data_IF_458916694830
#
_entry.id   IF_458916694830
#
_cell.length_a   1.000
_cell.length_b   1.000
_cell.length_c   1.000
_cell.angle_alpha   90.00
_cell.angle_beta   90.00
_cell.angle_gamma   90.00
#
_symmetry.space_group_name_H-M   'P 1'
#
loop_
_entity.id
_entity.type
_entity.pdbx_description
1 polymer ?
#
# COMPACT_ATOMS: atom_id res chain seq x y z
N UNK A 1 3.03 48.87 -21.45
CA UNK A 1 1.98 48.11 -21.50
C UNK A 1 1.45 46.91 -21.78
N UNK A 2 1.43 45.70 -20.84
CA UNK A 2 1.01 44.71 -20.89
C UNK A 2 0.76 43.57 -21.60
N UNK A 3 1.98 42.30 -21.10
CA UNK A 3 1.90 41.38 -21.52
C UNK A 3 0.11 40.68 -21.52
N UNK A 4 0.28 39.63 -22.87
CA UNK A 4 -1.09 38.74 -22.42
C UNK A 4 -0.80 37.27 -22.60
N UNK A 5 -0.85 36.80 -21.45
CA UNK A 5 -1.10 35.67 -21.25
C UNK A 5 -2.42 34.63 -21.91
N UNK A 6 -2.33 33.53 -22.33
CA UNK A 6 -2.96 32.76 -23.17
C UNK A 6 -2.68 30.96 -23.47
N UNK A 7 -2.46 30.56 -22.32
CA UNK A 7 -2.31 29.08 -22.18
C UNK A 7 -3.37 28.31 -22.92
N UNK A 8 -3.55 28.03 -23.99
CA UNK A 8 -4.77 27.03 -24.67
C UNK A 8 -5.08 25.90 -24.26
N UNK A 9 -5.87 25.42 -23.45
CA UNK A 9 -6.36 24.37 -23.01
C UNK A 9 -6.91 23.65 -23.88
N UNK A 10 -7.04 22.70 -24.31
CA UNK A 10 -7.39 21.92 -25.87
C UNK A 10 -9.02 22.20 -25.31
N UNK A 11 -9.43 22.36 -26.77
CA UNK A 11 -10.97 22.34 -27.54
C UNK A 11 -11.85 21.07 -26.94
N UNK A 12 -12.85 21.71 -26.27
CA UNK A 12 -14.25 20.46 -26.04
C UNK A 12 -14.51 20.25 -27.51
N UNK A 13 -15.26 18.86 -27.09
CA UNK A 13 -16.06 18.60 -28.34
C UNK A 13 -15.55 18.02 -29.68
N UNK A 14 -15.40 16.37 -30.10
CA UNK A 14 -15.13 16.25 -31.29
C UNK A 14 -14.08 14.55 -31.01
N UNK A 15 -15.35 13.68 -31.28
CA UNK A 15 -15.42 11.84 -31.40
C UNK A 15 -13.61 11.54 -31.47
N UNK A 16 -13.73 11.01 -30.09
CA UNK A 16 -12.18 10.12 -29.70
C UNK A 16 -13.22 8.75 -30.09
N UNK A 17 -13.01 7.61 -31.38
CA UNK A 17 -12.85 6.68 -31.21
C UNK A 17 -11.85 6.93 -32.08
N UNK A 18 -10.83 5.14 -31.44
CA UNK A 18 -9.85 4.04 -31.60
C UNK A 18 -9.06 4.12 -31.13
N UNK A 19 -8.67 3.44 -30.09
CA UNK A 19 -7.36 2.09 -30.24
C UNK A 19 -6.43 2.35 -29.40
N UNK A 20 -5.70 3.64 -29.07
CA UNK A 20 -4.25 4.45 -29.30
C UNK A 20 -4.45 4.38 -27.50
N UNK A 21 -5.41 4.71 -26.85
CA UNK A 21 -5.44 4.91 -25.26
C UNK A 21 -5.37 3.54 -24.59
N UNK A 22 -5.69 2.65 -25.61
CA UNK A 22 -5.81 1.29 -24.87
C UNK A 22 -4.16 0.60 -24.94
N UNK A 23 -3.67 1.21 -25.69
CA UNK A 23 -2.02 0.63 -25.93
C UNK A 23 -0.73 1.13 -24.99
N UNK A 24 -1.03 2.69 -24.41
CA UNK A 24 -0.42 2.95 -23.41
C UNK A 24 -0.68 2.13 -22.04
N UNK A 25 -1.73 1.87 -22.05
CA UNK A 25 -2.18 1.30 -20.42
C UNK A 25 -1.98 -0.40 -20.11
N UNK A 26 -1.48 -0.89 -21.24
CA UNK A 26 -0.78 -2.41 -21.69
C UNK A 26 0.61 -1.97 -21.29
N UNK A 27 1.53 -0.90 -21.36
CA UNK A 27 2.90 -1.10 -21.49
C UNK A 27 3.62 -0.92 -19.90
N UNK A 28 2.69 -0.54 -18.70
CA UNK A 28 3.70 -0.92 -17.18
C UNK A 28 2.62 -1.83 -16.43
N UNK A 29 3.43 -2.60 -15.90
CA UNK A 29 2.91 -3.42 -14.88
C UNK A 29 3.80 -2.73 -13.59
N UNK A 30 2.32 -1.73 -13.32
CA UNK A 30 3.16 -1.07 -12.10
C UNK A 30 2.74 -2.40 -10.86
N UNK A 31 4.04 -2.44 -10.53
CA UNK A 31 4.29 -3.76 -9.67
C UNK A 31 3.14 -3.25 -8.30
N UNK A 32 1.89 -3.61 -7.60
CA UNK A 32 1.01 -2.89 -7.06
C UNK A 32 1.52 -3.98 -5.84
N UNK A 33 2.00 -3.32 -4.79
CA UNK A 33 2.57 -3.96 -3.15
C UNK A 33 1.14 -5.01 -2.69
N UNK A 34 1.77 -6.06 -2.69
CA UNK A 34 0.26 -6.69 -2.38
C UNK A 34 0.38 -6.76 -0.88
N UNK A 35 0.70 -6.72 -0.26
CA UNK A 35 0.92 -5.61 1.36
C UNK A 35 -0.54 -4.59 1.07
N UNK A 36 -0.33 -3.71 0.38
CA UNK A 36 -1.67 -2.50 0.02
C UNK A 36 -2.51 -3.09 0.26
N UNK A 37 -2.45 -4.28 -1.37
CA UNK A 37 -4.13 -4.40 -1.81
C UNK A 37 -4.75 -5.17 -0.74
N UNK A 38 -3.80 -6.02 0.48
CA UNK A 38 -4.89 -6.62 1.58
C UNK A 38 -5.55 -5.96 2.17
N UNK A 39 -4.54 -4.52 3.06
CA UNK A 39 -4.82 -3.74 3.75
C UNK A 39 -6.39 -2.83 3.25
N UNK A 40 -5.89 -2.40 1.78
CA UNK A 40 -6.83 -1.53 1.12
C UNK A 40 -8.53 -3.08 1.16
N UNK A 41 -8.28 -4.05 0.96
CA UNK A 41 -9.12 -4.77 0.65
C UNK A 41 -10.11 -4.89 2.38
N UNK A 42 -9.14 -5.23 3.52
CA UNK A 42 -9.39 -5.01 4.54
C UNK A 42 -10.24 -3.93 5.15
N UNK A 43 -9.45 -2.79 5.06
CA UNK A 43 -10.29 -1.16 5.04
C UNK A 43 -11.81 -1.09 4.53
N UNK A 44 -11.80 -1.38 3.57
CA UNK A 44 -13.26 -1.10 2.45
C UNK A 44 -13.66 -2.11 2.02
N UNK A 45 -13.71 -3.82 2.37
CA UNK A 45 -14.74 -4.72 2.69
C UNK A 45 -15.36 -4.47 4.02
N UNK A 46 -17.12 -4.26 3.88
CA UNK A 46 -18.10 -4.44 4.95
C UNK A 46 -17.82 -5.25 6.08
N UNK A 47 -17.36 -6.59 5.59
CA UNK A 47 -17.23 -7.84 6.67
C UNK A 47 -16.09 -7.78 7.20
N UNK A 48 -15.26 -7.47 7.48
CA UNK A 48 -14.10 -6.79 7.61
C UNK A 48 -14.22 -5.52 9.17
N UNK A 49 -13.87 -5.61 10.27
CA UNK A 49 -13.73 -4.59 11.33
C UNK A 49 -12.44 -4.52 11.26
N UNK A 50 -12.12 -2.95 10.85
CA UNK A 50 -10.48 -2.69 11.03
C UNK A 50 -9.94 -2.85 12.51
N UNK A 51 -10.69 -2.42 13.53
CA UNK A 51 -10.45 -2.64 15.07
C UNK A 51 -9.74 -3.76 15.25
N UNK A 52 -10.29 -5.05 14.26
CA UNK A 52 -10.29 -6.41 14.73
C UNK A 52 -8.89 -6.94 13.69
N UNK A 53 -8.15 -6.37 12.68
CA UNK A 53 -7.03 -6.65 11.95
C UNK A 53 -6.02 -5.80 12.42
N UNK A 54 -5.11 -6.71 13.00
CA UNK A 54 -3.59 -6.44 13.78
C UNK A 54 -2.37 -6.49 12.70
N UNK A 55 -2.16 -5.43 12.74
CA UNK A 55 -0.45 -5.31 11.98
C UNK A 55 0.50 -5.36 12.63
N UNK A 56 1.46 -6.08 12.11
CA UNK A 56 2.84 -6.20 13.29
C UNK A 56 3.48 -6.10 12.02
N UNK A 57 4.82 -4.84 12.87
CA UNK A 57 5.59 -4.37 11.77
C UNK A 57 6.73 -4.09 12.96
N UNK A 58 7.81 -4.11 12.16
CA UNK A 58 9.22 -3.96 13.12
C UNK A 58 9.33 -2.45 12.86
N UNK A 59 9.85 -1.65 14.52
CA UNK A 59 10.25 -0.51 14.25
C UNK A 59 11.69 -0.37 14.55
N UNK A 60 12.13 1.01 14.21
CA UNK A 60 13.33 1.54 14.62
C UNK A 60 13.93 2.00 15.40
N UNK A 61 14.55 1.31 17.10
CA UNK A 61 14.74 2.70 17.87
C UNK A 61 16.39 2.52 17.47
N UNK A 62 16.73 3.76 18.55
CA UNK A 62 18.35 3.91 18.68
C UNK A 62 18.75 2.54 19.37
N UNK A 63 17.97 1.74 20.19
CA UNK A 63 18.54 0.60 20.55
C UNK A 63 18.32 -0.58 19.24
N UNK A 64 17.76 -0.40 18.64
CA UNK A 64 18.08 -1.56 17.36
C UNK A 64 16.50 -1.62 16.38
N UNK A 65 16.24 -2.98 16.65
CA UNK A 65 14.51 -3.21 15.58
C UNK A 65 13.50 -3.67 16.96
N UNK A 66 12.57 -2.89 17.38
CA UNK A 66 10.98 -3.24 18.32
C UNK A 66 9.61 -3.66 17.67
N UNK A 67 9.78 -4.98 18.34
CA UNK A 67 8.08 -5.19 17.82
C UNK A 67 7.24 -4.29 18.05
N UNK A 68 6.67 -3.80 16.99
CA UNK A 68 5.34 -3.27 17.39
C UNK A 68 3.94 -3.85 16.54
N UNK A 69 2.68 -3.05 17.58
CA UNK A 69 0.90 -3.89 16.79
C UNK A 69 0.68 -2.79 16.83
N UNK A 70 -0.14 -2.08 15.50
CA UNK A 70 -1.66 -1.39 15.68
C UNK A 70 -2.64 -2.11 15.04
N UNK A 71 -3.62 -1.59 15.06
CA UNK A 71 -4.69 -2.33 14.71
C UNK A 71 -5.00 -0.99 13.42
N UNK A 72 -5.76 -2.00 12.27
CA UNK A 72 -5.98 -1.10 10.99
C UNK A 72 -6.84 0.11 11.03
N UNK A 73 -7.79 -0.12 12.06
CA UNK A 73 -8.24 1.68 12.69
C UNK A 73 -7.99 2.74 13.19
N UNK A 74 -5.92 2.64 13.53
CA UNK A 74 -5.16 3.81 13.60
C UNK A 74 -4.75 3.56 12.62
N UNK A 75 -4.37 3.52 11.37
CA UNK A 75 -4.03 3.65 10.04
C UNK A 75 -4.83 4.51 9.84
N UNK A 76 -4.33 6.06 9.17
CA UNK A 76 -5.01 7.20 8.57
C UNK A 76 -5.09 7.23 7.01
N UNK A 77 -4.06 6.78 6.34
CA UNK A 77 -4.32 6.86 5.19
C UNK A 77 -2.78 5.40 4.52
N UNK A 78 -3.44 4.48 3.74
CA UNK A 78 -2.67 3.60 2.76
C UNK A 78 -2.01 4.04 1.70
N UNK A 79 -1.12 4.64 1.52
CA UNK A 79 0.00 4.87 0.30
C UNK A 79 0.44 3.99 -0.31
N UNK A 80 1.20 4.46 -1.51
CA UNK A 80 1.24 3.47 -2.39
C UNK A 80 2.56 2.37 -1.75
N UNK A 81 3.40 2.86 -1.13
CA UNK A 81 4.37 1.71 -0.59
C UNK A 81 4.49 1.75 1.34
N UNK A 82 4.19 2.51 1.76
CA UNK A 82 3.95 2.85 3.21
C UNK A 82 2.55 3.02 3.55
N UNK A 83 2.35 2.93 4.76
CA UNK A 83 1.19 3.61 5.81
C UNK A 83 1.73 4.67 6.54
N UNK A 84 0.51 5.35 7.18
CA UNK A 84 0.71 6.38 7.57
C UNK A 84 -0.42 6.40 9.27
N UNK A 85 0.60 6.62 10.05
CA UNK A 85 -0.05 6.97 11.35
C UNK A 85 0.54 8.17 12.38
N UNK A 86 -0.75 9.47 11.96
CA UNK A 86 -0.11 10.59 12.23
C UNK A 86 0.61 11.14 11.74
N UNK A 87 1.84 11.23 12.69
CA UNK A 87 2.96 12.03 11.75
C UNK A 87 4.10 11.34 11.32
N UNK A 88 3.89 9.45 11.82
CA UNK A 88 4.47 8.52 11.58
C UNK A 88 4.17 7.51 10.45
N UNK A 89 5.60 7.22 9.67
CA UNK A 89 5.21 6.80 8.21
C UNK A 89 5.30 5.12 8.38
N UNK A 90 5.06 4.19 8.00
CA UNK A 90 5.55 3.09 8.13
C UNK A 90 5.39 2.42 6.74
N UNK A 91 6.82 1.79 6.02
CA UNK A 91 6.81 1.26 5.03
C UNK A 91 6.31 -0.49 5.38
N UNK A 92 5.60 -0.79 3.70
CA UNK A 92 5.23 -2.48 3.87
C UNK A 92 6.30 -3.61 4.59
N UNK A 93 7.53 -2.88 3.59
CA UNK A 93 8.25 -3.51 3.61
C UNK A 93 9.12 -4.18 4.96
N UNK A 94 8.44 -3.41 5.84
CA UNK A 94 8.62 -3.58 7.58
C UNK A 94 7.69 -4.30 8.27
N UNK A 95 6.41 -4.54 7.77
CA UNK A 95 4.91 -5.25 7.74
C UNK A 95 5.77 -6.68 7.95
N UNK A 96 5.69 -7.41 8.85
CA UNK A 96 5.74 -8.77 9.41
C UNK A 96 5.17 -9.58 9.28
N UNK A 97 3.34 -9.26 10.23
CA UNK A 97 2.44 -10.18 9.92
C UNK A 97 1.11 -9.19 9.93
N UNK A 98 0.08 -9.67 9.42
CA UNK A 98 -1.35 -9.11 9.07
C UNK A 98 -2.51 -10.25 9.91
N UNK A 99 -2.89 -10.11 10.82
CA UNK A 99 -4.16 -10.91 11.68
C UNK A 99 -5.22 -10.86 11.19
N UNK A 100 -6.39 -11.12 11.45
CA UNK A 100 -7.60 -10.88 12.05
C UNK A 100 -8.68 -11.93 12.51
N UNK A 101 -8.69 -11.42 14.13
CA UNK A 101 -9.66 -12.53 14.65
C UNK A 101 -8.68 -13.58 14.95
N UNK A 102 -7.20 -13.70 15.10
CA UNK A 102 -6.53 -14.45 15.12
C UNK A 102 -6.21 -15.45 14.04
N UNK A 103 -6.40 -15.11 12.58
CA UNK A 103 -6.32 -15.59 11.82
C UNK A 103 -4.88 -14.84 10.77
N UNK A 104 -3.96 -15.58 10.75
CA UNK A 104 -3.18 -14.94 10.16
C UNK A 104 -3.28 -15.00 8.77
N UNK A 105 -3.47 -13.61 8.25
CA UNK A 105 -3.89 -13.13 6.84
C UNK A 105 -2.42 -12.95 5.49
N UNK A 106 -1.39 -12.84 6.21
CA UNK A 106 0.53 -12.20 5.85
C UNK A 106 1.18 -12.89 6.73
N UNK A 107 1.96 -13.31 6.28
CA UNK A 107 3.22 -13.78 7.12
C UNK A 107 4.53 -13.26 6.69
N UNK A 108 5.49 -12.33 6.50
CA UNK A 108 6.65 -12.42 6.25
C UNK A 108 7.37 -13.75 6.49
N UNK A 109 7.86 -14.58 5.19
CA UNK A 109 8.45 -15.34 5.20
C UNK A 109 9.88 -15.31 5.02
N UNK A 110 10.69 -15.42 6.32
CA UNK A 110 12.45 -15.16 6.08
C UNK A 110 12.94 -16.87 5.70
N UNK A 111 13.30 -16.60 4.25
CA UNK A 111 13.59 -17.49 3.38
C UNK A 111 15.22 -17.87 4.12
N UNK A 112 14.96 -18.51 5.02
CA UNK A 112 16.40 -19.19 5.65
C UNK A 112 15.95 -19.83 7.07
N UNK A 113 15.63 -20.91 6.86
CA UNK A 113 16.94 -22.53 7.35
C UNK A 113 16.40 -23.62 6.62
N UNK A 114 17.40 -23.63 5.69
CA UNK A 114 17.44 -25.10 4.75
C UNK A 114 18.51 -26.02 6.14
N UNK A 115 17.72 -26.91 6.68
CA UNK A 115 18.27 -27.71 7.58
C UNK A 115 18.96 -28.76 6.58
N UNK A 116 20.40 -28.77 6.08
CA UNK A 116 20.73 -29.78 5.54
C UNK A 116 21.06 -30.89 6.97
N UNK A 117 20.10 -32.02 6.58
CA UNK A 117 20.40 -32.95 7.70
C UNK A 117 21.58 -33.79 7.55
N UNK A 118 22.31 -34.14 9.04
CA UNK A 118 23.58 -34.96 8.56
C UNK A 118 23.66 -36.48 7.95
#
# INVERSE_FOLDING_TARGET
MLSRRGVLWPPRSGTATREKDIFLLNSYPVRKNPLRILLNRLRWDPRFEEEKVKIYYLHRTEEGEEFRILTLSEVEDLGSNFMILGNTMIPYHRIIRVEYEGKTLYLKTSRSQGSREP
#
